data_IF_660622803108
#
_entry.id   IF_660622803108
#
_cell.length_a   1.000
_cell.length_b   1.000
_cell.length_c   1.000
_cell.angle_alpha   90.00
_cell.angle_beta   90.00
_cell.angle_gamma   90.00
#
_symmetry.space_group_name_H-M   'P 1'
#
loop_
_entity.id
_entity.type
_entity.pdbx_description
1 polymer ?
#
# COMPACT_ATOMS: atom_id res chain seq x y z
N UNK A 1 -13.15 -4.49 26.83
CA UNK A 1 -12.28 -4.03 25.45
C UNK A 1 -12.59 -2.31 24.97
N UNK A 2 -12.09 -1.78 26.04
CA UNK A 2 -12.59 -0.30 26.07
C UNK A 2 -11.86 0.63 24.69
N UNK A 3 -13.02 1.07 23.62
CA UNK A 3 -13.15 1.87 23.00
C UNK A 3 -12.35 2.94 22.90
N UNK A 4 -11.18 3.88 23.82
CA UNK A 4 -11.32 4.49 24.37
C UNK A 4 -9.74 5.39 23.65
N UNK A 5 -9.01 4.67 23.29
CA UNK A 5 -7.47 4.59 23.36
C UNK A 5 -6.98 5.22 21.79
N UNK A 6 -7.85 5.98 20.96
CA UNK A 6 -7.35 6.16 19.82
C UNK A 6 -7.30 7.46 19.27
N UNK A 7 -7.20 8.51 20.47
CA UNK A 7 -6.87 9.81 20.91
C UNK A 7 -5.66 10.48 21.24
N UNK A 8 -4.40 9.82 20.91
CA UNK A 8 -3.02 11.13 20.57
C UNK A 8 -2.45 11.09 18.97
N UNK A 9 -3.06 11.97 18.63
CA UNK A 9 -3.17 12.12 17.30
C UNK A 9 -1.61 13.13 16.81
N UNK A 10 -0.68 12.52 17.36
CA UNK A 10 0.65 13.12 16.56
C UNK A 10 0.10 13.11 14.65
N UNK A 11 1.29 14.04 14.53
CA UNK A 11 0.90 14.09 12.68
C UNK A 11 1.41 12.79 12.21
N UNK A 12 0.37 11.79 12.00
CA UNK A 12 1.23 10.39 12.14
C UNK A 12 1.51 10.72 10.22
N UNK A 13 2.20 10.56 9.82
CA UNK A 13 2.95 10.55 7.95
C UNK A 13 2.14 9.25 7.70
N UNK A 14 1.19 9.62 6.25
CA UNK A 14 0.24 8.66 5.51
C UNK A 14 1.50 7.57 5.56
N UNK A 15 0.82 6.39 5.28
CA UNK A 15 1.24 5.41 4.70
C UNK A 15 1.24 5.11 3.06
N UNK A 16 0.32 5.82 2.28
CA UNK A 16 -0.05 5.72 0.78
C UNK A 16 1.47 5.92 -0.12
N UNK A 17 1.74 5.30 -0.96
CA UNK A 17 2.93 5.61 -1.89
C UNK A 17 3.44 7.01 -1.90
N UNK A 18 2.34 7.83 -2.64
CA UNK A 18 2.47 9.48 -2.53
C UNK A 18 3.21 9.93 -1.74
N UNK A 19 3.05 9.24 -0.35
CA UNK A 19 3.57 10.04 1.10
C UNK A 19 5.16 9.58 1.07
N UNK A 20 5.46 8.22 0.52
CA UNK A 20 6.99 8.18 0.80
C UNK A 20 7.73 8.81 -0.43
N UNK A 21 8.74 10.12 0.05
CA UNK A 21 9.26 10.92 -0.43
C UNK A 21 10.71 10.03 -0.58
N UNK A 22 10.98 8.76 -0.35
CA UNK A 22 12.45 8.03 -0.04
C UNK A 22 11.97 7.23 -1.44
N UNK A 23 11.09 7.00 -1.93
CA UNK A 23 11.07 6.37 -3.72
C UNK A 23 10.23 7.63 -4.51
N UNK A 24 9.77 8.59 -4.54
CA UNK A 24 9.74 9.28 -5.45
C UNK A 24 11.21 10.60 -5.79
N UNK A 25 12.48 9.91 -5.56
CA UNK A 25 13.65 10.47 -5.91
C UNK A 25 13.65 9.63 -8.02
N UNK A 26 13.21 8.34 -8.22
CA UNK A 26 13.33 8.30 -9.63
C UNK A 26 12.73 8.33 -10.22
N UNK A 27 12.54 8.60 -11.72
CA UNK A 27 11.66 8.52 -12.52
C UNK A 27 10.77 7.41 -12.81
N UNK A 28 10.61 6.06 -12.50
CA UNK A 28 9.93 5.15 -12.30
C UNK A 28 9.98 4.18 -11.15
N UNK A 29 8.97 4.20 -10.31
CA UNK A 29 8.83 3.58 -9.17
C UNK A 29 8.83 1.77 -9.65
N UNK A 30 9.77 1.10 -8.05
CA UNK A 30 9.67 -0.57 -8.62
C UNK A 30 8.13 -1.48 -8.81
N UNK A 31 7.52 -0.65 -8.51
CA UNK A 31 5.94 -1.04 -9.02
C UNK A 31 5.60 -1.45 -10.34
N UNK A 32 6.09 0.33 -11.10
CA UNK A 32 6.07 0.37 -12.14
C UNK A 32 6.83 -0.83 -13.31
N UNK A 33 8.09 -0.62 -12.47
CA UNK A 33 8.75 -2.09 -13.37
C UNK A 33 8.35 -3.98 -13.58
N UNK A 34 7.87 -3.41 -12.10
CA UNK A 34 6.73 -4.67 -12.10
C UNK A 34 5.84 -5.59 -12.53
N UNK A 35 4.88 -4.20 -12.73
CA UNK A 35 4.05 -4.43 -14.01
C UNK A 35 4.67 -4.37 -15.05
N UNK A 36 5.85 -4.34 -15.93
CA UNK A 36 6.09 -4.02 -17.47
C UNK A 36 6.14 -5.60 -17.55
N UNK A 37 6.90 -6.50 -16.44
CA UNK A 37 7.61 -7.81 -16.73
C UNK A 37 7.24 -9.03 -16.03
N UNK A 38 5.81 -8.35 -14.77
CA UNK A 38 4.80 -10.06 -13.76
C UNK A 38 3.89 -9.77 -15.20
N UNK A 39 3.29 -11.43 -15.29
CA UNK A 39 2.05 -11.59 -15.73
C UNK A 39 0.74 -11.06 -14.62
N UNK A 40 -0.47 -10.54 -15.33
CA UNK A 40 -1.48 -10.25 -14.29
C UNK A 40 -1.61 -11.36 -13.18
N UNK A 41 -1.42 -12.49 -13.21
CA UNK A 41 -1.38 -13.20 -12.43
C UNK A 41 -0.37 -13.01 -11.13
N UNK A 42 0.84 -12.87 -11.35
CA UNK A 42 2.08 -12.96 -10.56
C UNK A 42 1.62 -11.13 -10.17
N UNK A 43 1.56 -10.14 -11.02
CA UNK A 43 1.32 -9.00 -10.14
C UNK A 43 0.26 -8.92 -8.97
N UNK A 44 -1.44 -9.27 -9.66
CA UNK A 44 -1.84 -9.44 -8.44
C UNK A 44 -1.74 -10.67 -7.06
N UNK A 45 -0.55 -11.53 -7.19
CA UNK A 45 -0.21 -11.83 -6.15
C UNK A 45 0.51 -11.36 -5.42
N UNK A 46 1.39 -11.19 -6.04
CA UNK A 46 1.74 -9.63 -5.37
C UNK A 46 1.27 -8.41 -4.52
N UNK A 47 -0.16 -8.25 -5.21
CA UNK A 47 -0.35 -6.84 -4.40
C UNK A 47 -1.05 -7.57 -3.12
N UNK A 48 -1.81 -8.71 -3.22
CA UNK A 48 -2.71 -9.62 -2.65
C UNK A 48 -1.72 -10.24 -0.93
N UNK A 49 -0.60 -10.39 -1.57
CA UNK A 49 0.65 -10.82 -0.49
C UNK A 49 0.85 -10.01 0.20
N UNK A 50 1.32 -8.38 0.17
CA UNK A 50 1.82 -7.29 0.41
C UNK A 50 0.50 -6.93 1.42
N UNK A 51 -1.06 -6.73 0.66
CA UNK A 51 -2.24 -6.46 1.69
C UNK A 51 -2.25 -7.09 2.90
N UNK A 52 -2.24 -8.67 2.74
CA UNK A 52 -1.85 -9.33 4.12
C UNK A 52 -0.97 -9.50 4.65
N UNK A 53 0.45 -8.69 4.48
CA UNK A 53 1.28 -8.84 5.25
C UNK A 53 1.24 -7.51 5.68
N UNK A 54 0.83 -6.11 5.45
CA UNK A 54 0.81 -5.20 6.42
C UNK A 54 -0.73 -5.42 7.16
N UNK A 55 -1.71 -5.94 6.84
CA UNK A 55 -2.88 -6.51 7.93
C UNK A 55 -2.30 -7.20 8.97
N UNK A 56 -1.53 -7.90 8.66
CA UNK A 56 -0.82 -9.02 10.16
C UNK A 56 0.35 -8.02 10.69
N UNK A 57 0.88 -7.62 10.31
CA UNK A 57 2.15 -6.60 10.69
C UNK A 57 1.35 -5.33 11.56
N UNK A 58 0.18 -4.43 11.39
CA UNK A 58 -0.38 -3.62 11.47
C UNK A 58 -0.62 -4.01 13.15
N UNK A 59 -0.22 -4.86 14.05
CA UNK A 59 -0.53 -5.44 15.13
C UNK A 59 0.20 -4.93 16.48
N UNK A 60 1.53 -4.52 15.64
CA UNK A 60 3.18 -5.37 16.35
C UNK A 60 4.25 -3.94 16.54
N UNK A 61 3.65 -2.99 15.52
CA UNK A 61 4.68 -1.83 15.14
C UNK A 61 4.33 -0.41 15.60
N UNK A 62 3.41 -0.16 16.46
CA UNK A 62 2.56 0.77 16.97
C UNK A 62 2.33 1.84 15.67
N UNK A 63 1.90 1.38 14.49
CA UNK A 63 2.01 2.48 13.29
C UNK A 63 0.59 1.36 12.32
N UNK A 64 -0.53 1.22 13.45
CA UNK A 64 -1.60 0.38 12.94
C UNK A 64 -2.42 1.23 11.59
N UNK A 65 -2.73 2.49 11.98
CA UNK A 65 -3.44 2.86 10.70
C UNK A 65 -2.36 3.43 9.67
N UNK A 66 -0.79 3.34 10.02
CA UNK A 66 0.06 3.84 8.65
C UNK A 66 0.54 2.38 7.75
N UNK A 67 -0.08 1.21 8.24
CA UNK A 67 -0.37 -0.18 7.98
C UNK A 67 -1.42 -0.24 7.07
N UNK A 68 -2.49 -0.24 8.36
CA UNK A 68 -4.02 -0.47 7.09
C UNK A 68 -4.13 0.59 6.06
N UNK A 69 -3.53 1.76 5.95
CA UNK A 69 -3.72 2.62 4.58
C UNK A 69 -2.56 1.75 3.40
N UNK A 70 -1.32 0.90 4.02
CA UNK A 70 -0.97 0.01 2.83
C UNK A 70 -1.41 -0.60 2.48
N UNK A 71 -2.18 -1.48 3.40
CA UNK A 71 -2.78 -2.72 2.62
C UNK A 71 -4.04 -2.23 1.98
N UNK A 72 -4.75 -1.16 1.98
CA UNK A 72 -6.12 -0.63 1.57
C UNK A 72 -5.33 -0.10 0.08
N UNK A 73 -3.85 0.50 -0.05
CA UNK A 73 -3.58 0.69 -1.52
C UNK A 73 -3.23 -0.55 -2.41
N UNK A 74 -2.60 -1.53 -1.44
CA UNK A 74 -2.36 -3.03 -2.15
C UNK A 74 -3.23 -3.38 -2.95
N UNK A 75 -4.51 -3.61 -1.94
CA UNK A 75 -6.17 -3.90 -2.51
C UNK A 75 -7.04 -3.20 -3.64
N UNK A 76 -6.77 -1.97 -3.63
CA UNK A 76 -6.69 -1.00 -4.72
C UNK A 76 -5.91 -1.84 -5.95
N UNK A 77 -4.60 -2.06 -6.01
CA UNK A 77 -3.84 -1.91 -7.21
C UNK A 77 -4.27 -3.55 -7.60
N UNK A 78 -5.04 -4.50 -6.74
CA UNK A 78 -4.81 -5.77 -6.92
C UNK A 78 -6.20 -5.44 -7.98
N UNK A 79 -7.31 -5.00 -7.46
CA UNK A 79 -8.46 -4.29 -7.93
C UNK A 79 -8.05 -4.11 -9.35
N UNK A 80 -6.92 -3.19 -9.47
CA UNK A 80 -6.93 -2.27 -10.89
C UNK A 80 -6.11 -3.56 -11.63
N UNK A 81 -5.63 -4.37 -11.42
CA UNK A 81 -5.15 -5.39 -11.96
C UNK A 81 -5.91 -6.44 -12.62
N UNK A 82 -7.30 -7.12 -11.95
CA UNK A 82 -8.39 -7.29 -12.39
C UNK A 82 -8.72 -7.33 -13.26
N UNK A 83 -8.99 -5.34 -13.32
CA UNK A 83 -9.80 -4.84 -14.18
C UNK A 83 -8.63 -4.13 -15.37
N UNK A 84 -7.63 -4.86 -15.42
CA UNK A 84 -6.57 -4.80 -16.43
C UNK A 84 -6.13 -3.14 -17.20
N UNK A 85 -5.97 -2.58 -15.85
CA UNK A 85 -5.68 -0.75 -15.40
C UNK A 85 -4.13 -1.40 -14.74
N UNK A 86 -3.50 -0.29 -15.26
CA UNK A 86 -2.05 -0.46 -15.18
C UNK A 86 -1.98 0.62 -13.78
N UNK A 87 -1.18 0.10 -13.08
CA UNK A 87 -1.00 0.69 -11.29
C UNK A 87 -0.20 2.27 -11.54
N UNK A 88 -0.85 2.95 -10.81
CA UNK A 88 -0.34 4.40 -10.64
C UNK A 88 0.08 4.65 -9.03
N UNK A 89 1.13 4.21 -8.73
CA UNK A 89 1.63 5.10 -7.53
C UNK A 89 1.68 6.00 -6.83
N UNK A 90 1.57 7.06 -8.52
CA UNK A 90 1.48 8.39 -7.40
C UNK A 90 -0.06 9.30 -7.62
N UNK A 91 -0.48 8.11 -8.02
CA UNK A 91 -2.59 8.29 -8.06
C UNK A 91 -2.94 8.34 -6.73
N UNK A 92 -3.25 9.83 -6.20
CA UNK A 92 -3.76 9.43 -4.96
C UNK A 92 -5.44 9.64 -4.91
N UNK A 93 -5.80 9.02 -4.28
CA UNK A 93 -7.76 8.09 -3.69
C UNK A 93 -8.26 9.46 -4.27
#
# INVERSE_FOLDING_TARGET
MNTEDCRNVRKEKSGMAIAQAHYNQCAIEPIEIMQMYFTAQEMYGFCKGNALKYILRSRFKGHELQDMEKALQYVEWAVDVLKGKNINPRKGR
#
